data_IF_536611567352
#
_entry.id   IF_536611567352
#
_cell.length_a   1.000
_cell.length_b   1.000
_cell.length_c   1.000
_cell.angle_alpha   90.00
_cell.angle_beta   90.00
_cell.angle_gamma   90.00
#
_symmetry.space_group_name_H-M   'P 1'
#
loop_
_entity.id
_entity.type
_entity.pdbx_description
1 polymer ?
#
# COMPACT_ATOMS: atom_id res chain seq x y z
N UNK A 1 13.15 -6.96 16.50
CA UNK A 1 13.26 -5.16 15.72
C UNK A 1 12.04 -5.13 15.31
N UNK A 2 10.72 -5.38 15.31
CA UNK A 2 9.75 -5.08 14.74
C UNK A 2 9.28 -4.53 16.16
N UNK A 3 8.99 -4.98 17.38
CA UNK A 3 8.39 -4.11 18.55
C UNK A 3 9.49 -2.49 19.19
N UNK A 4 10.44 -2.68 18.61
CA UNK A 4 11.65 -1.34 18.54
C UNK A 4 10.98 -0.14 17.89
N UNK A 5 10.79 -0.84 16.79
CA UNK A 5 10.26 0.36 15.61
C UNK A 5 9.18 1.02 15.95
N UNK A 6 8.15 0.29 16.44
CA UNK A 6 7.00 0.49 16.92
C UNK A 6 6.95 1.22 17.78
N UNK A 7 8.01 0.86 19.00
CA UNK A 7 8.35 2.32 19.83
C UNK A 7 9.41 3.70 20.08
N UNK A 8 9.60 3.14 19.37
CA UNK A 8 10.64 4.57 19.07
C UNK A 8 9.14 5.34 18.02
N UNK A 9 8.80 4.84 17.20
CA UNK A 9 7.39 5.41 15.59
C UNK A 9 6.85 6.23 17.01
N UNK A 10 6.03 5.11 17.82
CA UNK A 10 5.01 5.90 18.91
C UNK A 10 5.84 6.53 20.07
N UNK A 11 7.08 6.67 20.56
CA UNK A 11 7.80 7.85 21.01
C UNK A 11 8.47 9.37 20.35
N UNK A 12 8.90 9.24 19.49
CA UNK A 12 8.75 10.29 18.04
C UNK A 12 7.74 10.95 18.20
N UNK A 13 6.40 10.44 17.86
CA UNK A 13 5.22 10.88 18.03
C UNK A 13 4.78 11.51 19.32
N UNK A 14 4.72 10.87 20.15
CA UNK A 14 4.56 11.42 21.36
C UNK A 14 5.23 12.76 21.92
N UNK A 15 6.93 12.37 21.43
CA UNK A 15 7.38 13.79 21.80
C UNK A 15 7.19 14.90 20.77
N UNK A 16 7.05 14.96 19.45
CA UNK A 16 6.23 15.69 18.49
C UNK A 16 5.09 16.20 18.89
N UNK A 17 4.57 15.50 19.36
CA UNK A 17 2.68 16.14 19.69
C UNK A 17 2.92 16.93 20.66
N UNK A 18 3.81 16.26 22.21
CA UNK A 18 3.72 17.29 23.36
C UNK A 18 4.43 18.68 23.27
N UNK A 19 5.65 18.39 22.82
CA UNK A 19 5.97 19.93 22.36
C UNK A 19 6.08 20.61 20.64
N UNK A 20 4.36 20.91 21.07
CA UNK A 20 4.23 21.90 19.91
C UNK A 20 5.24 22.62 18.97
N UNK A 21 6.20 23.52 20.03
CA UNK A 21 6.58 24.74 19.39
C UNK A 21 8.14 23.94 18.57
N UNK A 22 8.20 22.87 18.49
CA UNK A 22 9.21 22.07 18.08
C UNK A 22 8.85 21.42 16.56
N UNK A 23 7.07 20.79 17.15
CA UNK A 23 6.57 20.58 15.64
C UNK A 23 6.21 21.72 14.46
N UNK A 24 6.32 22.62 14.83
CA UNK A 24 5.90 23.68 14.05
C UNK A 24 7.15 23.99 12.86
N UNK A 25 8.69 23.51 13.37
CA UNK A 25 9.62 23.98 12.85
C UNK A 25 9.72 23.05 11.98
N UNK A 26 9.45 21.71 12.72
CA UNK A 26 10.34 20.46 11.87
C UNK A 26 9.54 20.23 10.95
N UNK A 27 8.11 20.32 11.25
CA UNK A 27 6.75 19.79 10.20
C UNK A 27 7.27 19.54 9.02
N UNK A 28 7.36 21.22 8.30
CA UNK A 28 7.60 21.63 7.20
C UNK A 28 9.23 20.83 6.70
N UNK A 29 9.97 20.39 6.76
CA UNK A 29 11.67 20.08 7.02
C UNK A 29 11.35 18.62 6.81
N UNK A 30 10.78 18.29 7.39
CA UNK A 30 10.47 16.39 7.65
C UNK A 30 9.60 16.29 6.89
N UNK A 31 8.40 17.07 6.60
CA UNK A 31 6.99 16.45 5.74
C UNK A 31 8.02 16.32 4.61
N UNK A 32 8.68 17.14 4.02
CA UNK A 32 9.81 17.18 2.25
C UNK A 32 9.94 16.25 2.04
N UNK A 33 10.96 15.76 3.15
CA UNK A 33 12.11 14.64 3.50
C UNK A 33 11.05 13.21 3.43
N UNK A 34 10.27 13.19 4.33
CA UNK A 34 9.66 12.12 4.27
C UNK A 34 9.28 11.96 2.96
N UNK A 35 8.22 12.81 2.20
CA UNK A 35 7.89 12.81 0.72
C UNK A 35 8.66 12.07 -0.29
N UNK A 36 9.82 12.44 0.34
CA UNK A 36 11.19 12.40 -0.72
C UNK A 36 11.78 10.68 -0.56
N UNK A 37 11.41 10.31 0.70
CA UNK A 37 12.32 8.82 1.02
C UNK A 37 11.35 7.98 0.95
N UNK A 38 9.98 7.90 1.28
CA UNK A 38 9.18 7.43 1.39
C UNK A 38 8.78 6.18 0.09
N UNK A 39 8.83 6.52 -0.73
CA UNK A 39 8.69 5.80 -2.13
C UNK A 39 10.11 5.19 -1.97
N UNK A 40 11.21 5.26 -1.91
CA UNK A 40 12.58 4.75 -1.76
C UNK A 40 12.66 3.72 -0.93
N UNK A 41 12.04 4.09 0.37
CA UNK A 41 12.15 2.95 1.29
C UNK A 41 11.10 1.72 1.06
N UNK A 42 9.98 2.22 0.49
CA UNK A 42 8.62 1.00 -0.15
C UNK A 42 9.61 0.02 -1.06
N UNK A 43 10.08 0.50 -2.21
CA UNK A 43 11.09 0.33 -3.07
C UNK A 43 12.11 -1.10 -2.25
N UNK A 44 12.94 -0.25 -1.81
CA UNK A 44 13.63 -1.10 -1.20
C UNK A 44 13.20 -1.99 -0.21
N UNK A 45 12.06 -1.67 0.18
CA UNK A 45 11.35 -3.21 0.81
C UNK A 45 10.89 -4.17 0.38
N UNK A 46 9.63 -3.77 -1.10
CA UNK A 46 9.63 -4.56 -2.24
C UNK A 46 11.01 -5.40 -3.11
N UNK A 47 12.01 -5.06 -2.98
CA UNK A 47 12.69 -5.33 -3.79
C UNK A 47 13.64 -6.36 -2.86
N UNK A 48 13.64 -6.02 -1.33
CA UNK A 48 13.91 -7.59 -0.24
C UNK A 48 12.96 -8.54 -0.73
N UNK A 49 11.85 -8.03 -0.89
CA UNK A 49 10.32 -9.03 -0.71
C UNK A 49 10.56 -10.48 -2.21
N UNK A 50 10.83 -9.30 -3.11
CA UNK A 50 10.85 -10.30 -4.47
C UNK A 50 12.34 -11.09 -4.20
N UNK A 51 13.55 -10.40 -3.58
CA UNK A 51 14.62 -11.06 -4.08
C UNK A 51 14.27 -12.49 -3.05
N UNK A 52 13.70 -12.30 -1.74
CA UNK A 52 13.49 -13.98 -1.50
C UNK A 52 13.10 -15.00 -2.02
N UNK A 53 12.24 -14.81 -3.24
CA UNK A 53 11.33 -15.56 -3.81
C UNK A 53 12.01 -15.69 -5.23
N UNK A 54 12.35 -16.84 -5.76
CA UNK A 54 12.57 -16.89 -7.41
C UNK A 54 11.31 -17.30 -7.61
N UNK A 55 11.31 -16.34 -9.07
CA UNK A 55 9.92 -16.82 -9.63
C UNK A 55 9.28 -17.83 -10.35
N UNK A 56 10.69 -18.56 -10.10
CA UNK A 56 10.47 -20.20 -10.61
C UNK A 56 9.51 -21.14 -8.98
N UNK A 57 9.51 -20.41 -8.35
CA UNK A 57 9.01 -20.78 -6.81
C UNK A 57 7.54 -20.61 -6.86
N UNK A 58 7.15 -19.15 -7.18
CA UNK A 58 5.75 -18.64 -7.47
C UNK A 58 5.15 -19.65 -7.54
N UNK A 59 3.94 -20.17 -6.45
CA UNK A 59 3.02 -21.09 -6.58
C UNK A 59 1.55 -20.54 -6.59
N UNK A 60 0.97 -20.37 -7.59
CA UNK A 60 -0.42 -19.36 -7.54
C UNK A 60 -1.44 -20.95 -7.05
N UNK A 61 -2.32 -21.05 -6.12
CA UNK A 61 -2.86 -21.55 -5.38
C UNK A 61 -4.36 -21.23 -5.49
N UNK A 62 -5.41 -22.19 -5.58
CA UNK A 62 -6.94 -21.75 -5.64
C UNK A 62 -7.18 -20.20 -4.32
N UNK A 63 -6.65 -20.62 -3.29
CA UNK A 63 -7.32 -19.92 -2.07
C UNK A 63 -6.80 -18.93 -2.19
N UNK A 64 -5.54 -18.21 -3.13
CA UNK A 64 -4.76 -16.75 -3.42
C UNK A 64 -6.00 -16.31 -4.22
N UNK A 65 -6.87 -17.10 -5.23
CA UNK A 65 -7.79 -15.79 -6.02
C UNK A 65 -8.99 -15.91 -5.16
N UNK A 66 -9.52 -16.67 -4.40
CA UNK A 66 -10.43 -16.36 -3.32
C UNK A 66 -10.47 -15.30 -2.33
N UNK A 67 -8.97 -15.11 -1.71
CA UNK A 67 -8.48 -13.82 -0.70
C UNK A 67 -8.47 -12.62 -1.58
N UNK A 68 -7.79 -12.45 -2.81
CA UNK A 68 -7.77 -11.58 -3.74
C UNK A 68 -9.38 -11.17 -4.10
N UNK A 69 -10.11 -11.61 -4.77
CA UNK A 69 -11.52 -11.54 -5.07
C UNK A 69 -12.01 -11.16 -3.72
N UNK A 70 -12.02 -11.83 -2.24
CA UNK A 70 -12.47 -11.26 -1.44
C UNK A 70 -12.37 -9.55 -0.86
N UNK A 71 -11.01 -9.53 -1.34
CA UNK A 71 -10.13 -8.65 -0.71
C UNK A 71 -10.66 -6.77 -1.95
N UNK A 72 -10.61 -7.37 -3.05
CA UNK A 72 -11.22 -6.33 -4.35
C UNK A 72 -12.30 -6.68 -4.05
N UNK A 73 -12.95 -7.57 -3.90
CA UNK A 73 -14.59 -6.80 -3.45
C UNK A 73 -15.21 -6.49 -2.51
N UNK A 74 -14.66 -6.32 -1.73
CA UNK A 74 -14.52 -5.17 -0.44
C UNK A 74 -14.45 -3.95 -0.80
N UNK A 75 -13.17 -3.92 -1.76
CA UNK A 75 -12.82 -2.48 -1.62
C UNK A 75 -14.25 -1.92 -2.82
N UNK A 76 -14.19 -2.82 -4.23
CA UNK A 76 -15.02 -2.34 -4.89
C UNK A 76 -16.54 -1.50 -4.52
N UNK A 77 -17.43 -2.68 -3.42
CA UNK A 77 -18.13 -2.28 -2.45
C UNK A 77 -17.68 -0.86 -1.65
N UNK A 78 -16.88 -0.66 -1.22
CA UNK A 78 -16.50 0.40 -0.17
C UNK A 78 -16.09 1.48 -1.53
N UNK A 79 -15.78 1.70 -2.81
CA UNK A 79 -15.64 2.47 -3.75
C UNK A 79 -17.07 2.74 -4.36
N UNK A 80 -17.99 1.81 -4.52
CA UNK A 80 -19.50 1.93 -4.89
C UNK A 80 -20.31 3.33 -3.56
N UNK A 81 -19.62 3.08 -2.48
CA UNK A 81 -20.13 3.20 -0.96
C UNK A 81 -20.01 4.82 -1.16
N UNK A 82 -18.37 4.84 -1.62
CA UNK A 82 -18.31 6.50 -1.17
C UNK A 82 -18.31 7.17 -2.30
N UNK A 83 -19.11 6.72 -3.83
CA UNK A 83 -19.78 7.64 -4.45
C UNK A 83 -21.16 7.78 -4.53
N UNK A 84 -21.82 7.37 -3.60
CA UNK A 84 -22.87 7.28 -3.16
C UNK A 84 -23.34 8.27 -2.37
N UNK A 85 -22.65 8.32 -1.03
CA UNK A 85 -22.78 9.22 -0.05
C UNK A 85 -21.91 10.95 -0.53
N UNK A 86 -23.01 11.84 -0.03
CA UNK A 86 -22.49 13.06 -0.10
C UNK A 86 -21.07 13.47 0.58
N UNK A 87 -20.99 14.43 0.44
CA UNK A 87 -19.64 15.30 0.57
C UNK A 87 -19.50 15.38 2.47
N UNK A 88 -18.71 15.06 3.14
CA UNK A 88 -18.67 15.05 4.35
C UNK A 88 -17.80 14.22 5.25
N UNK A 89 -18.05 13.57 6.88
CA UNK A 89 -17.36 13.01 7.48
C UNK A 89 -17.37 11.66 6.77
N UNK A 90 -18.65 11.04 6.84
CA UNK A 90 -19.14 9.92 6.56
C UNK A 90 -18.27 9.39 5.11
N UNK A 91 -18.40 10.42 4.38
CA UNK A 91 -17.67 10.09 2.93
C UNK A 91 -15.86 9.63 2.96
N UNK A 92 -15.48 10.46 3.97
CA UNK A 92 -14.15 10.06 4.79
C UNK A 92 -13.69 8.91 5.36
N UNK A 93 -14.15 8.59 5.89
CA UNK A 93 -14.59 7.79 6.83
C UNK A 93 -14.92 6.57 5.85
N UNK A 94 -15.56 5.97 4.72
CA UNK A 94 -15.66 5.48 3.79
C UNK A 94 -14.32 5.39 3.04
N UNK A 95 -13.94 6.16 2.55
CA UNK A 95 -12.72 6.38 1.37
C UNK A 95 -11.42 5.83 2.27
N UNK A 96 -11.19 6.18 3.46
CA UNK A 96 -10.46 5.83 4.41
C UNK A 96 -10.04 4.28 4.50
N UNK A 97 -11.32 3.62 5.11
CA UNK A 97 -11.50 2.41 5.12
C UNK A 97 -11.29 1.93 3.69
N UNK A 98 -11.59 1.81 2.60
CA UNK A 98 -11.44 1.82 1.13
C UNK A 98 -10.00 1.75 1.03
N UNK A 99 -9.09 2.59 1.23
CA UNK A 99 -7.90 2.25 1.75
C UNK A 99 -7.00 1.70 2.31
N UNK A 100 -7.69 1.17 3.59
CA UNK A 100 -6.75 0.62 4.49
C UNK A 100 -7.59 -1.08 3.83
N UNK A 101 -8.14 -0.92 3.31
CA UNK A 101 -8.78 -2.80 2.74
C UNK A 101 -7.91 -2.68 1.49
N UNK A 102 -7.58 -2.40 0.59
CA UNK A 102 -6.66 -2.26 -0.23
C UNK A 102 -4.85 -2.36 0.07
N UNK A 103 -5.15 -1.48 1.09
CA UNK A 103 -3.05 -2.02 1.44
C UNK A 103 -2.75 -3.19 1.14
N UNK A 104 -1.46 -2.84 0.19
CA UNK A 104 -1.08 -4.11 0.02
C UNK A 104 -0.24 -5.27 1.34
N UNK A 105 -0.51 -6.06 1.56
CA UNK A 105 0.00 -6.75 2.45
C UNK A 105 1.21 -7.02 3.06
N UNK A 106 1.66 -6.88 4.20
CA UNK A 106 2.58 -6.45 4.68
C UNK A 106 3.81 -7.05 4.68
N UNK A 107 4.79 -6.95 4.20
CA UNK A 107 6.30 -7.71 3.76
C UNK A 107 6.81 -8.55 4.68
N UNK A 108 6.24 -8.09 6.05
CA UNK A 108 7.30 -8.73 7.25
C UNK A 108 5.97 -10.61 7.45
N UNK A 109 4.45 -10.27 6.92
CA UNK A 109 3.84 -11.24 6.66
C UNK A 109 3.96 -13.35 6.35
N UNK A 110 5.38 -13.10 5.46
CA UNK A 110 6.10 -13.86 4.93
C UNK A 110 6.73 -14.45 5.76
N UNK A 111 7.55 -13.89 6.92
CA UNK A 111 8.44 -13.85 7.72
C UNK A 111 7.56 -14.53 9.03
N UNK A 112 6.80 -13.63 9.15
CA UNK A 112 5.51 -14.79 10.39
C UNK A 112 5.01 -16.10 10.25
N UNK A 113 4.44 -16.04 9.38
CA UNK A 113 4.03 -17.36 8.53
C UNK A 113 5.22 -18.46 7.93
N UNK A 114 6.39 -17.77 7.83
CA UNK A 114 7.63 -19.32 7.94
C UNK A 114 7.62 -19.57 9.23
N UNK A 115 7.66 -18.71 10.85
CA UNK A 115 8.02 -18.73 12.34
C UNK A 115 7.20 -19.71 12.50
N UNK A 116 5.79 -19.54 11.79
CA UNK A 116 4.70 -20.11 12.55
C UNK A 116 4.61 -21.73 11.37
N UNK A 117 5.07 -22.00 10.77
CA UNK A 117 5.31 -23.20 10.29
C UNK A 117 4.78 -22.86 8.93
N UNK A 118 4.26 -22.17 8.30
CA UNK A 118 3.97 -22.11 7.03
C UNK A 118 5.11 -21.96 5.93
N UNK A 119 4.40 -21.73 4.72
CA UNK A 119 4.52 -21.94 3.49
C UNK A 119 5.42 -20.14 3.12
N UNK A 120 6.72 -20.41 3.07
CA UNK A 120 7.27 -18.46 2.65
C UNK A 120 6.60 -18.65 1.51
N UNK A 121 6.95 -19.68 0.48
CA UNK A 121 6.81 -19.14 -0.89
C UNK A 121 5.15 -18.93 -1.85
N UNK A 122 3.94 -19.15 -0.74
CA UNK A 122 2.87 -19.43 -1.08
C UNK A 122 2.49 -18.02 -0.22
N UNK A 123 2.95 -17.21 0.97
CA UNK A 123 2.98 -16.48 1.05
C UNK A 123 3.18 -15.21 0.22
N UNK A 124 4.59 -15.47 -0.14
CA UNK A 124 5.13 -14.82 -0.93
C UNK A 124 4.64 -13.93 -2.15
N UNK A 125 3.98 -15.56 -3.02
CA UNK A 125 3.30 -15.66 -4.39
C UNK A 125 1.99 -14.77 -3.93
N UNK A 126 1.12 -14.52 -2.98
CA UNK A 126 0.18 -14.39 -2.45
C UNK A 126 0.93 -12.41 -2.43
N UNK A 127 1.40 -12.09 -2.02
CA UNK A 127 2.23 -10.85 -1.50
C UNK A 127 2.49 -10.26 -3.27
N UNK A 128 3.02 -10.86 -3.97
CA UNK A 128 3.25 -10.49 -5.58
C UNK A 128 1.82 -9.76 -6.44
N UNK A 129 1.36 -11.13 -5.97
CA UNK A 129 -0.20 -11.34 -6.56
C UNK A 129 -0.99 -10.07 -6.50
N UNK A 130 -1.30 -9.75 -4.83
CA UNK A 130 -2.35 -8.57 -3.96
C UNK A 130 -1.27 -7.14 -4.80
N UNK A 131 0.07 -6.97 -4.90
CA UNK A 131 0.77 -5.74 -5.12
C UNK A 131 0.26 -5.29 -6.34
N UNK A 132 0.36 -6.66 -7.22
CA UNK A 132 0.05 -5.89 -8.45
C UNK A 132 -1.11 -5.79 -8.80
N UNK A 133 -2.22 -6.58 -8.56
CA UNK A 133 -3.25 -6.02 -8.48
C UNK A 133 -3.57 -4.73 -7.63
N UNK A 134 -3.52 -4.23 -7.15
CA UNK A 134 -3.76 -2.81 -6.05
C UNK A 134 -3.10 -1.68 -7.12
N UNK A 135 -1.61 -2.40 -7.96
CA UNK A 135 -1.09 -1.70 -8.65
C UNK A 135 -2.48 -0.69 -10.20
N UNK A 136 -3.43 -2.31 -10.44
CA UNK A 136 -4.50 -1.87 -11.11
C UNK A 136 -5.44 -1.07 -11.02
N UNK A 137 -6.18 -2.10 -9.81
CA UNK A 137 -7.37 -1.49 -9.33
C UNK A 137 -7.32 0.05 -8.36
N UNK A 138 -5.85 0.32 -7.77
CA UNK A 138 -6.23 1.61 -7.31
C UNK A 138 -6.70 3.41 -8.01
N UNK A 139 -5.47 2.96 -9.06
CA UNK A 139 -5.97 4.22 -9.85
C UNK A 139 -7.08 3.73 -11.10
N UNK A 140 -8.04 3.04 -11.03
CA UNK A 140 -9.07 2.93 -11.76
C UNK A 140 -10.03 3.87 -10.45
N UNK A 141 -9.87 2.99 -9.48
CA UNK A 141 -10.90 3.69 -8.52
C UNK A 141 -10.81 5.15 -7.69
N UNK A 142 -9.60 5.52 -7.50
CA UNK A 142 -9.35 6.71 -7.20
C UNK A 142 -10.04 8.02 -7.89
N UNK A 143 -9.89 7.60 -9.42
CA UNK A 143 -10.60 8.88 -10.50
C UNK A 143 -12.06 8.77 -10.31
N UNK A 144 -12.86 7.34 -9.89
CA UNK A 144 -14.18 7.06 -9.41
C UNK A 144 -14.60 8.09 -8.63
N UNK A 145 -13.88 7.73 -7.48
CA UNK A 145 -14.08 8.60 -6.59
C UNK A 145 -14.07 9.77 -6.32
N UNK A 146 -12.78 10.61 -7.02
CA UNK A 146 -12.59 11.96 -6.74
C UNK A 146 -13.21 12.96 -8.49
N UNK A 147 -14.60 12.57 -8.49
CA UNK A 147 -15.20 13.05 -9.36
C UNK A 147 -15.35 14.79 -9.35
N UNK A 148 -15.01 15.57 -7.87
CA UNK A 148 -14.83 16.92 -7.88
C UNK A 148 -13.90 17.79 -8.10
N UNK A 149 -12.75 16.61 -8.75
CA UNK A 149 -11.47 17.18 -9.62
C UNK A 149 -12.19 17.37 -11.57
N UNK A 150 -11.79 18.95 -11.95
CA UNK A 150 -11.80 19.39 -13.41
C UNK A 150 -11.06 18.48 -14.21
N UNK A 151 -10.58 17.90 -13.53
CA UNK A 151 -9.57 17.11 -14.48
C UNK A 151 -10.13 15.19 -15.02
N UNK A 152 -10.10 15.29 -16.50
CA UNK A 152 -10.44 13.99 -17.13
C UNK A 152 -9.92 12.79 -16.22
N UNK A 153 -11.54 12.17 -16.58
CA UNK A 153 -10.87 10.87 -15.96
C UNK A 153 -9.62 9.80 -16.15
N UNK A 154 -9.12 9.54 -17.76
CA UNK A 154 -8.03 9.51 -18.29
C UNK A 154 -6.47 10.28 -17.70
N UNK A 155 -6.96 11.17 -17.66
CA UNK A 155 -5.27 11.86 -16.91
C UNK A 155 -5.18 11.36 -15.78
N UNK A 156 -6.11 11.53 -14.52
CA UNK A 156 -5.67 11.60 -13.49
C UNK A 156 -5.29 9.84 -13.00
N UNK A 157 -5.89 9.11 -13.86
CA UNK A 157 -5.66 7.28 -14.40
C UNK A 157 -4.19 7.10 -14.59
N UNK A 158 -3.90 7.89 -15.95
CA UNK A 158 -2.55 7.81 -16.06
C UNK A 158 -1.76 8.65 -15.59
N UNK A 159 -2.14 9.73 -15.05
CA UNK A 159 -0.82 9.91 -14.01
C UNK A 159 -0.97 9.47 -12.60
N UNK A 160 -1.89 8.58 -12.39
CA UNK A 160 -1.71 7.36 -10.70
C UNK A 160 -0.68 6.79 -10.86
N UNK A 161 -1.02 5.71 -12.35
CA UNK A 161 -0.18 4.88 -13.12
C UNK A 161 0.77 5.07 -13.32
N UNK A 162 1.42 6.33 -14.23
CA UNK A 162 2.67 6.59 -13.78
C UNK A 162 3.45 6.43 -12.25
N UNK A 163 2.78 6.75 -11.66
CA UNK A 163 3.97 7.04 -10.01
C UNK A 163 3.96 5.45 -9.67
N UNK A 164 2.83 4.69 -8.92
CA UNK A 164 2.67 3.49 -9.17
C UNK A 164 3.70 2.40 -9.62
N UNK A 165 3.43 2.18 -11.01
CA UNK A 165 3.99 1.48 -11.76
C UNK A 165 5.22 1.11 -11.86
N UNK A 166 5.68 2.15 -11.79
CA UNK A 166 7.78 2.23 -11.63
C UNK A 166 8.04 1.82 -10.64
N UNK A 167 7.47 2.15 -9.38
CA UNK A 167 7.67 1.73 -7.75
C UNK A 167 7.48 0.58 -7.47
N UNK A 168 6.65 -0.18 -8.18
CA UNK A 168 6.43 -1.88 -8.11
C UNK A 168 6.35 -2.70 -9.31
N UNK A 169 6.92 -2.36 -10.49
CA UNK A 169 7.46 -3.16 -11.26
C UNK A 169 9.23 -2.76 -11.26
N UNK A 170 9.79 -1.74 -11.04
CA UNK A 170 10.98 -1.63 -10.80
C UNK A 170 11.50 -2.63 -10.22
N UNK A 171 11.22 -2.58 -8.85
CA UNK A 171 12.21 -3.40 -7.63
C UNK A 171 11.79 -5.02 -8.27
N UNK A 172 11.05 -5.07 -8.85
CA UNK A 172 10.41 -7.03 -9.08
C UNK A 172 11.55 -7.07 -10.32
N UNK A 173 11.48 -5.91 -11.05
CA UNK A 173 12.35 -6.52 -12.35
C UNK A 173 14.08 -6.55 -12.30
N UNK A 174 14.21 -6.03 -11.05
CA UNK A 174 15.71 -5.62 -10.69
C UNK A 174 15.93 -7.05 -9.60
N UNK A 175 14.75 -7.34 -9.00
CA UNK A 175 15.02 -8.73 -8.64
C UNK A 175 15.35 -10.10 -9.19
N UNK A 176 14.93 -9.98 -10.04
CA UNK A 176 14.64 -11.06 -10.90
C UNK A 176 15.35 -10.96 -12.28
N UNK A 177 16.42 -10.15 -12.20
CA UNK A 177 17.51 -10.04 -13.05
C UNK A 177 18.75 -10.60 -12.64
#
# INVERSE_FOLDING_TARGET
>A
MLPIAITLGAFLFLVLWFVRPLAEHVEPGFSVFAKQIQPILIAIMLFLQFNRVSPHDLRFRKWHFVLLGFQVGIFALLTLLAVMLPEGNGRILVESAMLCFICPTASAAGVVTSKLGGSLSDTVSYVVMINLSVALVVPLAIPIVNTASDVPFMTSFLAICMKIFPLLVLPLIIAWI
#
